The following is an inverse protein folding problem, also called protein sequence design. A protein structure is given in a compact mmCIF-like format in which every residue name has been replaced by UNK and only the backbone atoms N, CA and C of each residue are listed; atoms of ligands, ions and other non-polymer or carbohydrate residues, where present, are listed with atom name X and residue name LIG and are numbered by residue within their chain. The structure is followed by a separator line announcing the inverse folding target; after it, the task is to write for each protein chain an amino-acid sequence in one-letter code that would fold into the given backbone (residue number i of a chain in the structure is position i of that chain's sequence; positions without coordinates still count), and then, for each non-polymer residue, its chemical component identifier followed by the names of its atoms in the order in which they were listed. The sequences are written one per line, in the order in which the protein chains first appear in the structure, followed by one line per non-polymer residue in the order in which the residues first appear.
data_IF_479080566592
#
_entry.id   IF_479080566592
#
_cell.length_a   1.000
_cell.length_b   1.000
_cell.length_c   1.000
_cell.angle_alpha   90.00
_cell.angle_beta   90.00
_cell.angle_gamma   90.00
#
_symmetry.space_group_name_H-M   'P 1'
#
loop_
_entity.id
_entity.type
_entity.pdbx_description
1 polymer ?
#
# COMPACT_ATOMS: atom_id res chain seq x y z
N UNK A 1 36.31 37.82 19.53
CA UNK A 1 36.12 37.74 17.76
C UNK A 1 35.64 36.18 17.53
N UNK A 2 34.78 36.46 17.11
CA UNK A 2 33.82 35.16 16.91
C UNK A 2 34.45 34.99 15.29
N UNK A 3 34.98 34.00 15.14
CA UNK A 3 36.19 32.92 13.98
C UNK A 3 33.89 32.65 13.23
N UNK A 4 33.92 33.34 12.29
CA UNK A 4 33.07 33.01 11.54
C UNK A 4 32.96 31.34 11.13
N UNK A 5 31.95 30.38 11.23
CA UNK A 5 32.05 28.76 11.57
C UNK A 5 32.27 28.75 9.89
N UNK A 6 32.22 29.72 9.21
CA UNK A 6 31.82 29.55 7.37
C UNK A 6 32.50 30.69 6.62
N UNK A 7 34.18 29.99 5.77
CA UNK A 7 34.75 31.50 4.67
C UNK A 7 33.09 31.31 3.55
N UNK A 8 33.25 32.84 3.22
CA UNK A 8 32.43 33.09 1.68
C UNK A 8 32.79 32.37 0.20
N UNK A 9 33.95 31.82 0.58
CA UNK A 9 33.90 30.83 -0.09
C UNK A 9 33.07 29.54 -0.02
N UNK A 10 32.79 28.85 1.13
CA UNK A 10 32.39 28.02 1.52
C UNK A 10 30.57 28.12 1.18
N UNK A 11 30.36 29.54 1.41
CA UNK A 11 29.27 30.06 1.63
C UNK A 11 28.49 29.84 -0.55
N UNK A 12 29.38 30.71 -0.72
CA UNK A 12 28.97 30.40 -2.51
C UNK A 12 29.04 29.03 -2.91
N UNK A 13 30.26 28.22 -3.20
CA UNK A 13 29.67 27.02 -3.20
C UNK A 13 28.66 25.95 -2.79
N UNK A 14 27.99 26.56 -1.49
CA UNK A 14 27.00 25.66 -1.24
C UNK A 14 25.60 26.38 -1.54
N UNK A 15 25.82 27.99 -2.16
CA UNK A 15 24.81 28.23 -2.86
C UNK A 15 24.66 27.91 -4.18
N UNK A 16 25.60 27.46 -5.15
CA UNK A 16 26.20 26.92 -6.63
C UNK A 16 25.48 25.73 -6.37
N UNK A 17 25.80 24.70 -5.34
CA UNK A 17 25.01 23.45 -5.38
C UNK A 17 23.87 23.22 -5.18
N UNK A 18 23.41 24.58 -4.53
CA UNK A 18 21.88 24.18 -4.50
C UNK A 18 21.35 24.52 -5.92
N UNK A 19 21.69 25.87 -5.97
CA UNK A 19 21.23 26.46 -7.94
C UNK A 19 20.93 25.34 -8.38
N UNK A 20 22.38 24.24 -8.63
CA UNK A 20 22.58 23.29 -9.71
C UNK A 20 21.70 22.47 -9.35
N UNK A 21 21.46 21.71 -8.07
CA UNK A 21 20.19 20.80 -7.63
C UNK A 21 19.09 21.64 -7.66
N UNK A 22 17.99 22.69 -8.12
CA UNK A 22 17.38 23.02 -8.01
C UNK A 22 16.86 22.79 -9.85
N UNK A 23 17.67 22.79 -10.46
CA UNK A 23 17.60 22.41 -11.63
C UNK A 23 17.87 20.86 -12.47
N UNK A 24 18.29 20.19 -11.37
CA UNK A 24 18.52 18.68 -11.52
C UNK A 24 16.90 17.84 -11.77
N UNK A 25 16.53 16.95 -12.46
CA UNK A 25 15.16 16.18 -12.44
C UNK A 25 16.23 15.23 -11.81
N UNK A 26 15.34 15.25 -10.46
CA UNK A 26 15.72 13.94 -9.70
C UNK A 26 15.68 12.51 -10.45
N UNK A 27 16.88 11.87 -9.82
CA UNK A 27 17.09 10.40 -10.44
C UNK A 27 15.73 9.52 -9.49
N UNK A 28 14.66 9.08 -9.83
CA UNK A 28 13.99 8.45 -8.96
C UNK A 28 13.75 6.86 -9.12
N UNK A 29 14.76 6.23 -9.53
CA UNK A 29 15.57 4.70 -9.74
C UNK A 29 15.75 4.28 -8.56
N UNK A 30 16.67 4.98 -7.76
CA UNK A 30 17.46 4.69 -6.97
C UNK A 30 16.54 4.58 -5.51
N UNK A 31 15.14 5.17 -6.00
CA UNK A 31 13.82 4.29 -4.43
C UNK A 31 13.03 3.79 -4.81
N UNK A 32 13.11 3.46 -6.04
CA UNK A 32 12.00 2.54 -6.64
C UNK A 32 12.06 0.97 -6.78
N UNK A 33 13.00 0.37 -5.70
CA UNK A 33 13.49 -0.70 -5.61
C UNK A 33 12.96 -1.53 -4.30
N UNK A 34 12.85 -2.67 -4.72
CA UNK A 34 12.22 -3.65 -3.21
C UNK A 34 13.57 -4.02 -2.70
N UNK A 35 13.42 -4.05 -1.22
CA UNK A 35 14.88 -4.15 -0.37
C UNK A 35 13.94 -5.03 0.60
N UNK A 36 14.12 -6.74 1.04
CA UNK A 36 14.00 -7.10 1.97
C UNK A 36 14.70 -6.43 3.16
N UNK A 37 13.72 -6.07 4.28
CA UNK A 37 13.84 -5.60 5.77
C UNK A 37 13.03 -6.54 6.50
N UNK A 38 13.30 -6.00 7.96
CA UNK A 38 12.67 -6.62 9.04
C UNK A 38 10.77 -6.32 8.59
N UNK A 39 10.12 -7.57 8.57
CA UNK A 39 8.89 -7.57 8.05
C UNK A 39 8.24 -7.28 7.13
N UNK A 40 9.15 -7.31 6.00
CA UNK A 40 8.91 -7.86 4.51
C UNK A 40 9.60 -8.57 3.78
N UNK A 41 9.01 -9.35 2.96
CA UNK A 41 9.81 -10.20 2.47
C UNK A 41 8.85 -10.68 0.79
N UNK A 42 9.50 -10.46 -0.05
CA UNK A 42 9.18 -11.17 -1.16
C UNK A 42 8.62 -12.62 -1.17
N UNK A 43 7.88 -13.26 -1.57
CA UNK A 43 8.05 -14.80 -1.37
C UNK A 43 7.93 -15.69 -2.73
N UNK A 44 8.29 -16.27 -3.10
CA UNK A 44 8.27 -17.34 -4.19
C UNK A 44 7.21 -18.07 -4.90
N UNK A 45 6.09 -16.56 -5.24
CA UNK A 45 4.97 -16.58 -5.75
C UNK A 45 4.82 -15.62 -6.67
N UNK A 46 5.20 -15.75 -8.11
CA UNK A 46 4.19 -14.49 -8.72
C UNK A 46 3.25 -15.45 -9.68
N UNK A 47 2.51 -14.25 -9.91
CA UNK A 47 1.22 -13.72 -11.02
C UNK A 47 1.75 -13.31 -12.40
N UNK A 48 0.80 -13.58 -13.21
CA UNK A 48 1.21 -12.57 -14.79
C UNK A 48 0.45 -10.65 -14.55
N UNK A 49 1.12 -10.18 -14.61
CA UNK A 49 0.69 -8.54 -14.38
C UNK A 49 0.18 -7.88 -15.34
N UNK A 50 0.13 -8.88 -16.66
CA UNK A 50 -0.76 -8.03 -17.73
C UNK A 50 -2.30 -8.28 -17.45
N UNK A 51 -2.43 -9.79 -17.01
CA UNK A 51 -3.94 -10.69 -16.77
C UNK A 51 -4.32 -9.84 -15.35
N UNK A 52 -3.46 -9.67 -14.41
CA UNK A 52 -4.30 -8.38 -12.86
C UNK A 52 -4.73 -7.42 -13.77
N UNK A 53 -3.83 -6.23 -14.62
CA UNK A 53 -4.45 -5.41 -14.95
C UNK A 53 -5.69 -5.69 -15.61
N UNK A 54 -6.25 -6.40 -16.32
CA UNK A 54 -7.06 -6.85 -17.57
C UNK A 54 -8.11 -6.97 -16.12
N UNK A 55 -8.33 -7.66 -15.53
CA UNK A 55 -8.45 -8.42 -14.50
C UNK A 55 -9.46 -6.95 -13.30
N UNK A 56 -8.27 -6.22 -12.67
CA UNK A 56 -8.57 -5.09 -12.61
C UNK A 56 -9.57 -3.61 -13.26
N UNK A 57 -9.28 -3.49 -14.64
CA UNK A 57 -10.18 -3.35 -15.33
C UNK A 57 -11.74 -3.77 -15.27
N UNK A 58 -11.79 -4.84 -15.54
CA UNK A 58 -12.87 -5.54 -15.57
C UNK A 58 -13.87 -5.72 -14.22
N UNK A 59 -13.17 -5.77 -12.97
CA UNK A 59 -13.41 -5.17 -11.84
C UNK A 59 -13.99 -4.09 -11.88
N UNK A 60 -13.02 -3.15 -11.86
CA UNK A 60 -13.80 -1.47 -11.97
C UNK A 60 -14.83 -1.54 -12.57
N UNK A 61 -14.71 -1.86 -13.89
CA UNK A 61 -16.11 -1.42 -14.43
C UNK A 61 -17.09 -1.77 -14.12
N UNK A 62 -17.18 -3.15 -13.65
CA UNK A 62 -18.61 -3.82 -13.11
C UNK A 62 -19.09 -2.79 -11.74
N UNK A 63 -18.47 -3.00 -10.77
CA UNK A 63 -18.49 -2.27 -9.96
C UNK A 63 -18.17 -0.94 -8.80
N UNK A 64 -16.95 -0.72 -9.84
CA UNK A 64 -16.22 0.60 -9.61
C UNK A 64 -15.53 0.53 -7.50
N UNK A 65 -14.37 1.44 -7.17
CA UNK A 65 -14.77 1.27 -5.85
C UNK A 65 -15.46 1.84 -5.33
N UNK A 66 -14.85 1.64 -4.18
CA UNK A 66 -16.08 2.47 -2.95
C UNK A 66 -14.57 3.26 -2.12
N UNK A 67 -16.09 4.37 -1.16
CA UNK A 67 -14.87 4.82 -0.77
C UNK A 67 -14.44 6.16 -0.82
N UNK A 68 -14.06 7.35 -0.20
CA UNK A 68 -14.09 8.45 -0.89
C UNK A 68 -12.13 9.02 -0.91
N UNK A 69 -12.17 8.88 -2.89
CA UNK A 69 -10.68 9.23 -2.87
C UNK A 69 -10.30 10.54 -2.54
N UNK A 70 -11.28 11.56 -2.77
CA UNK A 70 -10.77 12.87 -2.50
C UNK A 70 -10.28 13.22 -1.31
N UNK A 71 -11.46 12.85 -0.17
CA UNK A 71 -11.87 13.12 1.05
C UNK A 71 -10.78 12.31 2.07
N UNK A 72 -10.54 10.67 1.76
CA UNK A 72 -9.57 10.12 2.59
C UNK A 72 -8.29 9.26 1.60
N UNK A 73 -8.10 10.01 0.32
CA UNK A 73 -7.16 9.67 -0.12
C UNK A 73 -7.10 7.98 -0.11
N UNK A 74 -8.15 7.07 0.02
CA UNK A 74 -8.01 5.79 -0.12
C UNK A 74 -9.43 5.64 -0.76
N UNK A 75 -9.25 4.24 -1.72
CA UNK A 75 -10.62 3.60 -1.99
C UNK A 75 -10.59 2.12 -2.24
N UNK A 76 -11.59 0.86 -2.12
CA UNK A 76 -11.48 -0.04 -2.01
C UNK A 76 -12.40 -0.90 -2.74
N UNK A 77 -11.85 -2.15 -3.26
CA UNK A 77 -12.75 -2.91 -3.91
C UNK A 77 -12.54 -4.33 -3.70
N UNK A 78 -13.93 -4.57 -2.73
CA UNK A 78 -13.70 -6.24 -2.03
C UNK A 78 -13.84 -7.31 -3.63
N UNK A 79 -12.90 -8.06 -2.76
CA UNK A 79 -12.91 -9.48 -4.07
C UNK A 79 -13.97 -10.65 -3.27
N UNK A 80 -13.63 -10.15 -1.86
CA UNK A 80 -13.98 -11.49 -1.14
C UNK A 80 -14.97 -10.81 -0.11
N UNK A 81 -15.87 -11.97 0.48
CA UNK A 81 -17.24 -11.22 1.25
C UNK A 81 -17.72 -12.60 2.20
N UNK A 82 -18.41 -11.97 3.34
CA UNK A 82 -18.96 -12.76 4.36
C UNK A 82 -20.05 -14.20 3.60
N UNK A 83 -19.86 -14.62 3.69
CA UNK A 83 -20.88 -15.67 3.05
C UNK A 83 -22.16 -15.45 3.30
N UNK A 84 -23.02 -15.43 2.16
CA UNK A 84 -24.97 -14.54 2.54
C UNK A 84 -24.76 -13.42 2.55
N UNK A 85 -23.98 -12.65 2.62
CA UNK A 85 -24.47 -11.15 2.07
C UNK A 85 -23.31 -10.79 1.07
N UNK A 86 -24.22 -10.03 0.52
CA UNK A 86 -23.94 -9.29 -0.81
C UNK A 86 -23.87 -7.90 -0.73
N UNK A 87 -23.93 -7.43 0.06
CA UNK A 87 -23.91 -5.67 0.57
C UNK A 87 -22.28 -5.32 0.90
N UNK A 88 -21.59 -4.25 0.19
CA UNK A 88 -20.39 -3.98 0.15
C UNK A 88 -21.20 -2.88 1.98
N UNK A 89 -20.06 -3.39 3.47
CA UNK A 89 -20.28 -2.75 4.19
C UNK A 89 -19.12 -1.55 4.87
N UNK A 90 -19.01 -0.72 5.49
CA UNK A 90 -17.66 -0.05 5.50
C UNK A 90 -16.95 -0.99 6.20
N UNK A 91 -17.14 -2.32 6.74
CA UNK A 91 -15.82 -3.01 7.19
C UNK A 91 -14.96 -3.81 6.57
N UNK A 92 -16.01 -3.75 4.86
CA UNK A 92 -15.00 -4.26 3.79
C UNK A 92 -14.02 -3.52 2.94
N UNK A 93 -14.52 -2.07 3.70
CA UNK A 93 -13.47 -1.28 2.98
C UNK A 93 -12.03 -0.63 4.30
N UNK A 94 -12.88 -0.66 5.30
CA UNK A 94 -11.85 -0.65 6.15
C UNK A 94 -10.28 -1.40 6.78
N UNK A 95 -9.39 -1.14 7.27
CA UNK A 95 -8.31 -2.11 7.14
C UNK A 95 -7.51 -1.00 8.34
N UNK A 96 -7.81 -0.23 9.23
CA UNK A 96 -6.84 0.21 10.48
C UNK A 96 -7.59 0.11 11.11
N UNK A 97 -7.19 -0.64 12.20
CA UNK A 97 -7.26 -1.08 13.89
C UNK A 97 -6.79 -0.57 14.98
N UNK A 98 -5.48 -0.74 14.97
CA UNK A 98 -4.84 0.58 15.85
C UNK A 98 -4.38 1.50 15.04
N UNK A 99 -4.72 2.92 15.46
CA UNK A 99 -4.47 4.07 14.69
C UNK A 99 -3.13 4.52 15.78
N UNK A 100 -2.26 5.50 15.16
CA UNK A 100 -1.78 6.42 16.14
C UNK A 100 -1.23 7.57 15.04
N UNK A 101 -2.45 8.54 15.87
CA UNK A 101 -2.99 10.29 15.21
C UNK A 101 -1.42 10.94 15.28
N UNK A 102 -1.44 11.64 14.36
CA UNK A 102 -0.54 12.34 14.34
C UNK A 102 0.20 13.38 16.09
N UNK A 103 -0.82 13.67 16.42
CA UNK A 103 -1.32 14.62 17.00
C UNK A 103 -1.27 14.43 18.68
N UNK A 104 -1.18 12.95 18.67
CA UNK A 104 -1.13 12.54 20.01
C UNK A 104 -0.12 11.72 20.82
N UNK A 105 0.52 10.76 19.73
CA UNK A 105 1.53 10.10 19.92
C UNK A 105 0.95 8.74 20.99
N UNK A 106 -0.46 9.01 21.05
CA UNK A 106 -1.22 7.83 21.57
C UNK A 106 -1.66 7.09 20.70
N UNK A 107 -1.57 5.42 20.51
CA UNK A 107 -2.56 4.23 20.26
C UNK A 107 -3.81 4.70 20.66
N UNK A 108 -4.92 4.63 19.40
CA UNK A 108 -6.45 4.53 19.55
C UNK A 108 -6.50 3.22 18.80
N UNK A 109 -7.57 2.18 19.85
CA UNK A 109 -8.07 1.14 19.43
C UNK A 109 -9.38 1.45 18.32
N UNK A 110 -9.71 0.89 17.34
CA UNK A 110 -10.74 1.05 17.04
C UNK A 110 -11.91 0.21 17.58
N UNK A 111 -13.17 0.71 18.30
CA UNK A 111 -14.13 -0.16 18.72
C UNK A 111 -14.71 -1.10 18.14
N UNK A 112 -14.81 -1.76 17.23
CA UNK A 112 -14.87 -2.91 16.29
C UNK A 112 -13.87 -3.38 15.64
N UNK A 113 -13.56 -5.01 15.83
CA UNK A 113 -12.65 -5.47 15.14
C UNK A 113 -13.62 -6.34 14.03
N UNK A 114 -13.00 -6.60 12.71
CA UNK A 114 -13.77 -6.78 11.50
C UNK A 114 -12.62 -8.54 11.54
N UNK A 115 -13.62 -9.42 11.86
CA UNK A 115 -13.37 -10.55 11.67
C UNK A 115 -12.97 -10.89 10.38
N UNK A 116 -11.31 -11.00 9.96
CA UNK A 116 -10.58 -11.01 8.62
C UNK A 116 -11.20 -11.95 8.09
N UNK A 117 -11.36 -13.29 8.34
CA UNK A 117 -11.28 -14.71 8.37
C UNK A 117 -13.10 -15.13 8.05
N UNK A 118 -14.23 -14.38 8.44
CA UNK A 118 -15.32 -14.05 7.94
C UNK A 118 -15.69 -13.95 6.62
N UNK A 119 -14.32 -13.55 5.89
CA UNK A 119 -14.61 -13.28 4.62
C UNK A 119 -14.21 -14.30 3.72
N UNK A 120 -14.43 -15.37 3.76
CA UNK A 120 -14.06 -16.46 2.96
C UNK A 120 -14.71 -17.26 1.95
N UNK A 121 -16.01 -16.13 1.33
CA UNK A 121 -16.50 -16.50 -0.18
C UNK A 121 -15.68 -15.49 -1.44
N UNK A 122 -15.22 -16.12 -2.06
CA UNK A 122 -14.80 -15.09 -3.32
C UNK A 122 -16.11 -14.14 -4.13
N UNK A 123 -16.25 -13.34 -4.36
CA UNK A 123 -17.18 -12.48 -5.22
C UNK A 123 -17.84 -13.20 -6.04
N UNK A 124 -18.97 -13.83 -6.48
CA UNK A 124 -19.32 -14.23 -7.59
C UNK A 124 -19.21 -13.45 -8.79
N UNK A 125 -19.41 -12.39 -8.79
CA UNK A 125 -19.26 -11.21 -9.54
C UNK A 125 -18.08 -11.13 -10.32
N UNK A 126 -16.97 -11.69 -9.56
CA UNK A 126 -15.44 -11.95 -10.28
C UNK A 126 -15.24 -13.38 -10.56
N UNK A 127 -15.84 -14.46 -10.57
CA UNK A 127 -15.78 -15.67 -11.00
C UNK A 127 -15.08 -16.27 -11.96
N UNK A 128 -15.19 -15.07 -13.09
CA UNK A 128 -14.80 -15.21 -14.39
C UNK A 128 -13.55 -14.16 -15.01
N UNK A 129 -12.94 -13.73 -13.62
CA UNK A 129 -11.59 -12.65 -13.70
C UNK A 129 -10.77 -13.80 -13.03
N UNK A 130 -8.85 -13.41 -13.99
CA UNK A 130 -7.79 -13.89 -13.02
C UNK A 130 -7.56 -13.54 -11.56
N UNK A 131 -8.55 -13.12 -10.76
CA UNK A 131 -8.67 -12.75 -9.40
C UNK A 131 -9.09 -13.96 -8.55
N UNK A 132 -9.92 -14.49 -9.54
CA UNK A 132 -10.12 -16.47 -8.88
C UNK A 132 -9.11 -16.61 -9.13
N UNK A 133 -8.75 -17.33 -9.97
CA UNK A 133 -7.22 -17.88 -10.37
C UNK A 133 -6.73 -17.73 -8.99
N UNK A 134 -6.02 -16.60 -8.65
CA UNK A 134 -5.17 -15.88 -7.92
C UNK A 134 -5.51 -16.05 -6.76
N UNK A 135 -6.79 -15.95 -6.15
CA UNK A 135 -7.41 -16.20 -4.68
C UNK A 135 -7.36 -17.76 -4.72
N UNK A 136 -7.71 -18.53 -5.60
CA UNK A 136 -7.52 -20.28 -5.81
C UNK A 136 -6.03 -20.42 -4.96
N UNK A 137 -5.30 -19.63 -6.36
CA UNK A 137 -3.63 -20.15 -5.44
C UNK A 137 -3.32 -19.71 -4.20
N UNK A 138 -3.58 -18.56 -3.78
CA UNK A 138 -3.27 -17.92 -2.50
C UNK A 138 -3.72 -18.76 -1.20
N UNK A 139 -5.27 -19.31 -1.35
CA UNK A 139 -5.74 -20.25 -0.77
C UNK A 139 -5.42 -21.72 -0.22
N UNK A 140 -4.88 -21.70 -1.41
CA UNK A 140 -3.96 -23.17 -1.52
C UNK A 140 -2.50 -23.20 -0.36
N UNK A 141 -1.96 -21.88 -0.35
CA UNK A 141 -0.96 -21.90 0.35
C UNK A 141 -1.21 -21.57 1.74
N UNK A 142 -2.14 -20.40 1.95
CA UNK A 142 -2.26 -19.85 3.02
C UNK A 142 -3.62 -19.22 3.42
N UNK A 143 -4.22 -19.16 5.15
CA UNK A 143 -5.50 -18.77 5.64
C UNK A 143 -5.44 -17.61 5.05
N UNK A 144 -6.40 -17.37 3.92
CA UNK A 144 -7.06 -15.92 3.30
C UNK A 144 -8.10 -15.80 3.73
N UNK A 145 -8.24 -14.66 4.27
CA UNK A 145 -9.64 -14.08 4.76
C UNK A 145 -9.77 -12.58 3.71
N UNK A 146 -9.95 -11.80 4.17
CA UNK A 146 -10.60 -10.56 3.37
C UNK A 146 -9.38 -10.33 1.94
N UNK A 147 -10.02 -10.50 0.64
CA UNK A 147 -9.06 -10.24 -0.36
C UNK A 147 -9.84 -8.45 -0.86
N UNK A 148 -9.04 -7.34 -0.84
CA UNK A 148 -9.86 -6.45 -1.87
C UNK A 148 -8.35 -5.46 -2.51
N UNK A 149 -8.81 -4.87 -3.78
CA UNK A 149 -8.30 -3.93 -4.67
C UNK A 149 -7.91 -3.09 -3.55
N UNK A 150 -7.10 -2.02 -3.39
CA UNK A 150 -7.15 -0.82 -2.55
C UNK A 150 -6.58 0.15 -3.71
N UNK A 151 -7.01 1.17 -3.90
CA UNK A 151 -6.78 2.19 -4.74
C UNK A 151 -6.41 3.68 -3.44
N UNK A 152 -4.97 4.16 -3.76
CA UNK A 152 -4.26 5.18 -3.11
C UNK A 152 -4.18 6.32 -3.87
N UNK A 153 -4.59 7.84 -3.29
CA UNK A 153 -4.66 9.00 -3.96
C UNK A 153 -3.19 9.13 -4.01
N UNK A 154 -2.74 10.43 -5.25
CA UNK A 154 -1.80 11.17 -5.01
C UNK A 154 -0.97 11.95 -3.92
N UNK A 155 -0.52 12.27 -3.71
CA UNK A 155 0.44 12.87 -2.62
C UNK A 155 -0.51 12.40 -1.41
N UNK A 156 -0.62 11.00 -1.34
CA UNK A 156 -1.18 10.78 -0.02
C UNK A 156 -0.74 9.60 0.84
N UNK A 157 -0.19 9.80 2.08
CA UNK A 157 0.19 8.99 3.07
C UNK A 157 -1.01 8.56 3.94
N UNK A 158 -1.06 6.88 4.59
CA UNK A 158 -1.47 6.28 5.86
C UNK A 158 -1.38 7.19 7.31
N UNK A 159 -2.11 7.18 8.32
CA UNK A 159 -1.37 7.22 9.13
C UNK A 159 -1.20 6.24 10.02
N UNK A 160 0.06 5.92 10.81
CA UNK A 160 0.54 5.19 10.99
C UNK A 160 -0.41 4.30 12.23
N UNK A 161 -0.35 2.85 11.51
CA UNK A 161 -1.42 2.17 12.34
C UNK A 161 -0.52 0.38 12.50
N UNK A 162 -1.36 -0.27 13.27
CA UNK A 162 -0.81 -1.54 13.10
C UNK A 162 -2.17 -2.75 12.73
N UNK A 163 -2.05 -3.82 12.31
CA UNK A 163 -3.34 -4.65 12.27
C UNK A 163 -2.96 -5.79 12.91
N UNK A 164 -4.15 -6.54 12.95
CA UNK A 164 -3.89 -7.88 14.13
C UNK A 164 -3.31 -8.79 13.37
N UNK A 165 -3.59 -8.88 11.67
CA UNK A 165 -2.67 -9.94 11.00
C UNK A 165 -1.84 -9.52 9.95
N UNK A 166 -0.97 -10.28 9.40
CA UNK A 166 0.08 -9.91 8.38
C UNK A 166 -0.91 -9.38 6.94
N UNK A 167 -0.39 -8.99 6.24
CA UNK A 167 -0.78 -8.83 4.85
C UNK A 167 0.22 -9.74 4.05
N UNK A 168 -0.68 -10.04 2.80
CA UNK A 168 0.17 -10.22 1.50
C UNK A 168 -0.57 -9.15 0.34
N UNK A 169 0.41 -8.79 -0.51
CA UNK A 169 0.34 -7.42 -1.68
C UNK A 169 0.98 -7.83 -2.34
N UNK A 170 0.05 -7.57 -3.77
CA UNK A 170 0.19 -7.86 -5.57
C UNK A 170 0.22 -6.52 -5.44
N UNK A 171 1.13 -5.47 -6.00
CA UNK A 171 1.19 -4.45 -6.62
C UNK A 171 0.67 -4.69 -8.35
N UNK A 172 -0.38 -4.02 -8.69
CA UNK A 172 -0.81 -3.74 -10.42
C UNK A 172 -0.29 -2.96 -10.93
N UNK A 173 -0.59 -1.86 -10.05
CA UNK A 173 -0.36 -0.50 -10.73
C UNK A 173 0.72 0.22 -9.66
N UNK A 174 1.70 0.85 -9.72
CA UNK A 174 2.58 1.59 -8.95
C UNK A 174 3.26 2.82 -9.64
N UNK A 175 4.23 3.98 -9.02
CA UNK A 175 5.15 4.71 -8.94
C UNK A 175 6.31 4.89 -8.40
N UNK A 176 7.25 5.40 -8.86
CA UNK A 176 8.34 5.25 -7.84
C UNK A 176 8.31 6.09 -7.14
N UNK A 177 7.26 7.23 -6.16
CA UNK A 177 6.77 7.44 -5.45
C UNK A 177 6.06 6.39 -4.16
N UNK A 178 5.55 5.65 -4.49
CA UNK A 178 4.75 4.41 -3.90
C UNK A 178 5.49 3.74 -3.37
N UNK A 179 5.67 4.17 -1.65
CA UNK A 179 6.72 3.19 -0.31
C UNK A 179 5.57 2.95 0.42
N UNK A 180 6.01 1.63 0.68
CA UNK A 180 5.63 1.07 1.93
C UNK A 180 6.68 0.54 3.13
N UNK A 181 5.98 1.51 4.46
CA UNK A 181 7.23 1.60 5.56
C UNK A 181 6.94 0.19 6.53
N UNK A 182 7.38 -0.65 6.91
CA UNK A 182 7.20 -1.65 8.11
C UNK A 182 7.99 -1.14 9.09
N UNK A 183 7.85 -0.79 10.49
CA UNK A 183 9.22 -0.14 11.32
C UNK A 183 9.25 0.58 11.27
N UNK A 184 11.21 0.76 10.85
CA UNK A 184 12.11 1.32 10.31
C UNK A 184 12.44 1.17 8.87
N UNK A 185 11.57 0.08 8.16
CA UNK A 185 12.38 0.13 6.68
C UNK A 185 11.50 -0.17 5.96
N UNK A 186 12.07 0.76 4.81
CA UNK A 186 11.29 1.55 4.00
C UNK A 186 11.41 0.67 2.48
N UNK A 187 10.98 0.38 1.96
CA UNK A 187 10.99 -0.58 0.45
C UNK A 187 9.82 0.04 -0.60
N UNK A 188 9.77 0.08 -1.47
CA UNK A 188 9.38 0.06 -3.17
C UNK A 188 8.76 -1.39 -3.30
N UNK A 189 7.26 -1.46 -3.60
CA UNK A 189 6.35 -2.96 -4.05
C UNK A 189 6.33 -2.97 -5.21
N UNK A 190 7.15 -3.39 -6.16
CA UNK A 190 7.04 -3.24 -7.89
C UNK A 190 5.69 -3.74 -8.06
N UNK A 191 5.27 -3.42 -9.15
CA UNK A 191 3.76 -3.70 -10.01
C UNK A 191 4.49 -4.98 -11.05
N UNK A 192 5.23 -5.87 -10.71
CA UNK A 192 5.79 -7.03 -11.61
C UNK A 192 4.99 -8.37 -11.55
N UNK A 193 3.57 -8.41 -10.77
CA UNK A 193 3.00 -9.76 -10.26
C UNK A 193 3.66 -10.30 -9.36
N UNK A 194 4.70 -10.05 -8.91
CA UNK A 194 5.57 -10.68 -7.28
C UNK A 194 4.34 -10.53 -6.09
N UNK A 195 4.66 -11.41 -5.39
CA UNK A 195 4.20 -11.17 -3.81
C UNK A 195 4.68 -11.22 -2.53
N UNK A 196 4.42 -9.87 -2.11
CA UNK A 196 4.94 -9.21 -0.97
C UNK A 196 4.34 -10.05 0.77
N UNK A 197 5.09 -10.43 1.25
CA UNK A 197 4.55 -10.72 2.66
C UNK A 197 4.92 -9.15 3.52
N UNK A 198 4.08 -8.50 3.90
CA UNK A 198 4.71 -7.73 5.10
C UNK A 198 3.59 -7.66 6.73
N UNK A 199 4.83 -7.63 7.69
CA UNK A 199 4.17 -8.06 8.98
C UNK A 199 3.79 -6.56 9.44
N UNK A 200 2.28 -6.23 8.97
CA UNK A 200 1.44 -5.10 9.53
C UNK A 200 1.02 -5.11 11.04
N UNK A 201 1.30 -6.08 11.53
CA UNK A 201 1.62 -6.08 13.30
C UNK A 201 1.97 -5.55 13.78
N UNK A 202 3.26 -5.36 13.18
CA UNK A 202 3.75 -3.85 12.99
C UNK A 202 3.36 -2.25 12.98
N UNK A 203 3.66 -1.27 13.32
CA UNK A 203 3.60 -0.01 12.95
C UNK A 203 4.05 0.08 11.30
N UNK A 204 2.97 0.65 10.73
CA UNK A 204 3.09 0.49 9.12
C UNK A 204 2.31 1.67 8.64
N UNK A 205 3.07 2.31 7.76
CA UNK A 205 2.44 2.90 6.35
C UNK A 205 2.33 2.79 5.42
N UNK A 206 1.24 2.91 4.37
CA UNK A 206 2.23 3.42 2.83
C UNK A 206 1.31 4.78 2.26
N UNK A 207 2.34 5.19 1.85
CA UNK A 207 2.65 6.31 0.87
C UNK A 207 2.63 6.25 -0.74
N UNK A 208 1.78 7.33 -1.71
CA UNK A 208 1.65 7.69 -2.70
C UNK A 208 2.43 9.05 -2.97
N UNK A 209 4.02 9.90 -3.06
CA UNK A 209 4.40 10.90 -3.48
C UNK A 209 4.40 10.96 -5.13
N UNK A 210 3.71 10.02 -6.03
CA UNK A 210 3.93 10.50 -7.21
C UNK A 210 2.69 11.07 -7.96
N UNK A 211 2.69 11.78 -8.73
CA UNK A 211 1.85 12.52 -9.57
C UNK A 211 0.51 11.53 -10.75
N UNK A 212 1.30 10.26 -10.63
CA UNK A 212 0.15 9.21 -11.54
C UNK A 212 -0.35 8.20 -10.57
#
# INVERSE_FOLDING_TARGET
MTDSLFSDQSIAKDKQAMEDWLHQKPDSTSVAQFTTGPGIAKLDLKFDIARLRDALDICVSRQGYKGDMQEEGFAALPLTRIPGNSEVSANDLSGRYWLRPDNSYQEVAREEFVDEAAFSEFDPAFADTYFAEVHKALTARFAIGRMRVLSKGLFNCNSWHRDPEPRLHIPIVTNPGSLFVVNHHVTHLPADGSVYFTDTRGYHTAMNGGEH
#
